data_IF_772905667980
#
_entry.id   IF_772905667980
#
_cell.length_a   1.000
_cell.length_b   1.000
_cell.length_c   1.000
_cell.angle_alpha   90.00
_cell.angle_beta   90.00
_cell.angle_gamma   90.00
#
_symmetry.space_group_name_H-M   'P 1'
#
loop_
_entity.id
_entity.type
_entity.pdbx_description
1 polymer ?
#
# COMPACT_ATOMS: atom_id res chain seq x y z
N UNK A 1 -2.01 -10.12 -23.58
CA UNK A 1 -1.82 -10.27 -21.87
C UNK A 1 -1.71 -9.37 -21.01
N UNK A 2 -2.62 -7.81 -21.58
CA UNK A 2 -2.83 -6.71 -20.78
C UNK A 2 -3.45 -7.10 -19.58
N UNK A 3 -4.41 -8.21 -18.88
CA UNK A 3 -5.37 -8.61 -18.10
C UNK A 3 -4.11 -8.83 -16.67
N UNK A 4 -3.46 -9.10 -16.59
CA UNK A 4 -2.52 -9.49 -15.27
C UNK A 4 -2.12 -8.55 -14.66
N UNK A 5 -1.20 -7.55 -15.48
CA UNK A 5 -0.88 -6.47 -15.30
C UNK A 5 -1.81 -5.68 -14.42
N UNK A 6 -2.91 -5.45 -15.07
CA UNK A 6 -3.67 -4.41 -14.71
C UNK A 6 -4.14 -5.07 -13.43
N UNK A 7 -4.90 -6.49 -13.55
CA UNK A 7 -5.50 -6.87 -12.05
C UNK A 7 -4.39 -6.50 -10.71
N UNK A 8 -2.87 -6.77 -11.36
CA UNK A 8 -1.94 -6.70 -10.08
C UNK A 8 -2.33 -5.31 -9.78
N UNK A 9 -2.34 -4.60 -10.80
CA UNK A 9 -2.24 -2.28 -10.01
C UNK A 9 -3.20 -2.46 -9.12
N UNK A 10 -4.25 -2.89 -9.85
CA UNK A 10 -5.79 -2.88 -9.04
C UNK A 10 -5.56 -3.62 -7.18
N UNK A 11 -5.00 -4.61 -7.24
CA UNK A 11 -5.09 -5.19 -6.32
C UNK A 11 -3.86 -4.82 -4.85
N UNK A 12 -2.72 -3.87 -5.98
CA UNK A 12 -1.57 -3.48 -5.30
C UNK A 12 -2.50 -2.09 -4.49
N UNK A 13 -3.19 -1.29 -5.43
CA UNK A 13 -3.99 -0.16 -5.16
C UNK A 13 -5.15 0.20 -3.95
N UNK A 14 -5.54 -1.39 -3.92
CA UNK A 14 -6.83 -1.73 -3.01
C UNK A 14 -5.86 -1.86 -0.99
N UNK A 15 -4.82 -2.34 -1.57
CA UNK A 15 -3.46 -2.85 -0.54
C UNK A 15 -3.25 -1.19 0.34
N UNK A 16 -2.87 -0.72 -0.41
CA UNK A 16 -2.04 0.83 -0.35
C UNK A 16 -3.53 1.27 0.46
N UNK A 17 -4.38 1.60 -0.39
CA UNK A 17 -5.64 2.36 0.61
C UNK A 17 -6.27 1.92 1.68
N UNK A 18 -6.01 0.15 1.89
CA UNK A 18 -6.34 -0.49 3.57
C UNK A 18 -5.01 -0.36 4.25
N UNK A 19 -3.47 0.32 3.98
CA UNK A 19 -3.02 1.12 4.99
C UNK A 19 -3.31 1.80 5.88
N UNK A 20 -4.33 3.30 5.33
CA UNK A 20 -5.23 3.98 5.88
C UNK A 20 -6.43 3.73 6.10
N UNK A 21 -6.76 2.27 6.79
CA UNK A 21 -8.07 2.02 7.13
C UNK A 21 -7.85 2.57 8.93
N UNK A 22 -9.24 2.63 9.50
CA UNK A 22 -8.96 2.31 10.73
C UNK A 22 -9.02 1.86 11.66
N UNK A 23 -9.31 0.53 11.28
CA UNK A 23 -8.85 -0.88 11.98
C UNK A 23 -7.34 -1.11 11.93
N UNK A 24 -6.74 -1.20 13.41
CA UNK A 24 -5.48 -1.97 13.16
C UNK A 24 -5.36 -3.20 12.10
N UNK A 25 -6.20 -4.10 12.57
CA UNK A 25 -5.60 -5.76 12.19
C UNK A 25 -6.04 -5.60 10.27
N UNK A 26 -6.67 -4.29 9.69
CA UNK A 26 -6.99 -3.89 8.03
C UNK A 26 -5.86 -3.75 7.90
N UNK A 27 -4.97 -2.90 8.97
CA UNK A 27 -3.70 -2.26 8.34
C UNK A 27 -2.88 -2.98 8.24
N UNK A 28 -2.36 -4.30 9.40
CA UNK A 28 -1.66 -4.92 9.30
C UNK A 28 -1.76 -5.92 8.57
N UNK A 29 -3.00 -6.55 8.02
CA UNK A 29 -3.11 -7.41 6.62
C UNK A 29 -2.41 -7.08 5.84
N UNK A 30 -3.23 -5.70 5.50
CA UNK A 30 -2.46 -5.02 4.27
C UNK A 30 -1.01 -4.75 4.09
N UNK A 31 -0.13 -4.42 5.17
CA UNK A 31 0.79 -4.75 5.17
C UNK A 31 1.56 -5.81 4.58
N UNK A 32 1.02 -7.15 4.91
CA UNK A 32 1.29 -8.53 5.12
C UNK A 32 1.01 -8.61 3.76
N UNK A 33 0.02 -8.97 3.10
CA UNK A 33 -0.28 -8.81 1.99
C UNK A 33 1.16 -8.38 0.66
N UNK A 34 0.88 -6.77 0.90
CA UNK A 34 1.92 -6.31 0.22
C UNK A 34 3.77 -6.84 0.05
N UNK A 35 3.99 -6.79 1.43
CA UNK A 35 4.99 -7.70 1.69
C UNK A 35 5.67 -9.25 0.65
N UNK A 36 4.39 -10.13 1.52
CA UNK A 36 4.35 -11.43 0.59
C UNK A 36 4.22 -11.47 -1.39
N UNK A 37 3.78 -9.66 -1.91
CA UNK A 37 4.17 -9.56 -2.91
C UNK A 37 5.60 -9.04 -3.53
N UNK A 38 6.27 -8.94 -2.44
CA UNK A 38 7.82 -8.85 -2.61
C UNK A 38 7.80 -7.56 -3.59
N UNK A 39 9.16 -7.47 -4.35
CA UNK A 39 9.51 -6.72 -5.31
C UNK A 39 8.22 -6.24 -6.43
N UNK A 40 7.52 -7.01 -6.66
CA UNK A 40 6.25 -6.86 -7.82
C UNK A 40 5.30 -5.91 -7.26
N UNK A 41 5.16 -5.88 -5.54
CA UNK A 41 4.07 -4.77 -5.03
C UNK A 41 5.07 -3.34 -5.04
N UNK A 42 6.19 -3.37 -5.20
CA UNK A 42 7.17 -2.30 -6.00
C UNK A 42 6.85 -1.18 -6.60
N UNK A 43 5.93 -1.10 -7.43
CA UNK A 43 5.55 -0.41 -8.46
C UNK A 43 6.00 1.19 -8.36
N UNK A 44 6.41 2.13 -9.11
CA UNK A 44 6.60 3.54 -9.08
C UNK A 44 5.34 4.05 -8.37
N UNK A 45 4.17 3.67 -9.03
CA UNK A 45 2.78 4.06 -8.12
C UNK A 45 2.69 4.04 -6.72
N UNK A 46 3.09 2.56 -6.51
CA UNK A 46 2.95 2.48 -4.75
C UNK A 46 3.70 3.21 -4.36
N UNK A 47 5.00 3.34 -4.24
CA UNK A 47 5.70 4.47 -3.86
C UNK A 47 5.72 6.26 -3.84
N UNK A 48 5.38 6.58 -5.45
CA UNK A 48 4.60 7.69 -5.14
C UNK A 48 3.78 7.59 -4.27
N UNK A 49 2.78 7.08 -4.34
CA UNK A 49 1.55 7.01 -3.37
C UNK A 49 2.22 7.15 -1.53
N UNK A 50 2.69 6.17 -1.27
CA UNK A 50 3.27 6.03 -0.19
C UNK A 50 4.13 7.23 0.33
N UNK A 51 4.84 7.86 -1.03
CA UNK A 51 5.41 9.50 -0.46
C UNK A 51 3.87 10.43 -0.18
N UNK A 52 3.06 10.87 -0.88
CA UNK A 52 1.99 11.40 -0.11
C UNK A 52 1.83 11.28 0.78
N UNK A 53 1.72 9.69 1.17
CA UNK A 53 0.96 9.46 2.69
C UNK A 53 2.25 9.82 3.78
N UNK A 54 3.24 9.86 3.18
CA UNK A 54 4.17 10.40 4.47
C UNK A 54 4.26 12.11 4.60
N UNK A 55 3.41 12.92 3.67
CA UNK A 55 3.18 14.16 3.46
C UNK A 55 1.87 14.44 4.22
N UNK A 56 0.90 13.73 4.93
CA UNK A 56 -0.53 13.45 4.94
C UNK A 56 -0.27 14.46 6.56
N UNK A 57 -0.91 15.06 6.54
CA UNK A 57 -1.17 15.53 8.46
C UNK A 57 -1.31 14.48 9.36
N UNK A 58 -1.88 13.78 8.83
CA UNK A 58 -2.44 12.52 10.34
C UNK A 58 -1.68 11.99 10.84
N UNK A 59 -0.97 11.64 11.37
CA UNK A 59 -0.25 11.18 11.94
C UNK A 59 -0.04 9.76 11.95
N UNK A 60 -1.45 9.23 12.29
CA UNK A 60 -1.38 7.61 11.62
C UNK A 60 -1.58 6.63 10.29
N UNK A 61 -1.65 7.71 9.24
CA UNK A 61 -1.67 7.89 7.98
C UNK A 61 -0.18 7.71 7.76
N UNK A 62 0.94 8.90 8.54
CA UNK A 62 2.24 8.97 8.22
C UNK A 62 3.38 7.15 8.59
N UNK A 63 2.56 6.95 9.86
CA UNK A 63 3.42 5.95 10.50
C UNK A 63 2.98 4.70 9.67
N UNK A 64 1.47 4.45 9.11
CA UNK A 64 1.28 3.50 7.99
C UNK A 64 2.26 3.91 6.93
N UNK A 65 2.52 4.45 6.09
CA UNK A 65 3.38 4.62 5.41
C UNK A 65 4.82 4.47 5.70
N UNK A 66 5.29 4.99 6.41
CA UNK A 66 6.61 4.36 6.91
C UNK A 66 6.81 2.83 7.33
N UNK A 67 6.01 1.96 7.83
CA UNK A 67 6.07 0.75 8.16
C UNK A 67 5.38 0.13 6.43
N UNK A 68 5.21 0.53 5.73
CA UNK A 68 4.79 -0.07 4.36
C UNK A 68 5.66 -1.20 3.47
N UNK A 69 6.32 -1.62 4.15
CA UNK A 69 7.65 -2.38 3.03
C UNK A 69 7.73 -3.83 4.72
#
# INVERSE_FOLDING_TARGET
MMGDKAATSDVINRLVSALGDQGLDVRDSARYALGEMGEKAATSEMINRLMSELDDENSNVKRSACYAF
#
